data_IF_075991707156
#
_entry.id   IF_075991707156
#
_cell.length_a   1.000
_cell.length_b   1.000
_cell.length_c   1.000
_cell.angle_alpha   90.00
_cell.angle_beta   90.00
_cell.angle_gamma   90.00
#
_symmetry.space_group_name_H-M   'P 1'
#
loop_
_entity.id
_entity.type
_entity.pdbx_description
1 polymer ?
#
# COMPACT_ATOMS: atom_id res chain seq x y z
N UNK A 1 -14.10 10.71 -5.31
CA UNK A 1 -12.96 10.90 -6.59
C UNK A 1 -13.84 11.40 -7.43
N UNK A 2 -13.08 11.95 -8.51
CA UNK A 2 -13.45 12.35 -9.89
C UNK A 2 -13.08 11.26 -10.89
N UNK A 3 -13.68 10.66 -11.74
CA UNK A 3 -13.63 9.79 -12.46
C UNK A 3 -12.23 9.37 -13.15
N UNK A 4 -11.69 11.34 -13.35
CA UNK A 4 -10.36 11.12 -14.21
C UNK A 4 -9.52 10.54 -13.51
N UNK A 5 -9.29 10.95 -12.45
CA UNK A 5 -8.76 10.17 -11.51
C UNK A 5 -8.08 8.81 -11.13
N UNK A 6 -9.65 7.42 -11.74
CA UNK A 6 -9.32 6.70 -11.37
C UNK A 6 -9.47 5.97 -12.54
N UNK A 7 -9.73 6.98 -13.69
CA UNK A 7 -8.92 6.68 -15.37
C UNK A 7 -7.60 6.66 -15.24
N UNK A 8 -6.41 7.85 -14.27
CA UNK A 8 -5.19 8.09 -14.43
C UNK A 8 -4.74 6.36 -13.77
N UNK A 9 -5.52 6.62 -12.47
CA UNK A 9 -4.72 5.28 -11.68
C UNK A 9 -4.56 3.71 -12.79
N UNK A 10 -5.77 3.41 -13.40
CA UNK A 10 -5.77 2.32 -14.08
C UNK A 10 -4.86 2.36 -14.91
N UNK A 11 -5.00 3.52 -15.67
CA UNK A 11 -3.79 3.56 -17.27
C UNK A 11 -2.31 3.54 -16.44
N UNK A 12 -1.63 3.48 -15.44
CA UNK A 12 -0.64 3.99 -14.84
C UNK A 12 0.23 2.94 -15.41
N UNK A 13 1.20 2.42 -16.22
CA UNK A 13 2.71 1.79 -16.45
C UNK A 13 3.74 2.04 -16.35
N UNK A 14 3.78 0.74 -15.39
CA UNK A 14 5.41 0.67 -15.18
C UNK A 14 6.23 0.67 -16.54
N UNK A 15 7.54 1.05 -16.32
CA UNK A 15 8.66 1.41 -17.25
C UNK A 15 7.83 2.35 -18.60
N UNK A 16 7.09 3.04 -18.35
CA UNK A 16 6.50 4.00 -19.54
C UNK A 16 7.30 5.42 -19.49
N UNK A 17 7.76 5.92 -18.75
CA UNK A 17 9.01 7.26 -18.60
C UNK A 17 7.77 8.37 -17.93
N UNK A 18 6.76 7.71 -17.36
CA UNK A 18 5.81 8.57 -16.51
C UNK A 18 5.03 8.13 -15.31
N UNK A 19 5.15 8.99 -14.50
CA UNK A 19 4.53 8.34 -13.25
C UNK A 19 3.49 9.71 -12.59
N UNK A 20 2.30 8.88 -11.81
CA UNK A 20 1.66 9.67 -10.95
C UNK A 20 2.25 10.70 -9.52
N UNK A 21 1.78 11.28 -9.91
CA UNK A 21 2.19 12.24 -8.25
C UNK A 21 1.01 12.77 -7.74
N UNK A 22 0.80 12.63 -6.42
CA UNK A 22 -0.30 12.94 -5.65
C UNK A 22 0.09 13.60 -4.73
N UNK A 23 -0.02 15.18 -4.64
CA UNK A 23 -0.32 15.91 -3.69
C UNK A 23 -1.19 17.04 -3.26
N UNK A 24 -1.26 17.32 -2.47
CA UNK A 24 -2.51 18.09 -1.67
C UNK A 24 -3.90 17.60 -2.20
N UNK A 25 -4.19 16.46 -2.61
CA UNK A 25 -5.36 15.81 -2.86
C UNK A 25 -5.51 15.88 -4.59
N UNK A 26 -4.74 16.32 -5.04
CA UNK A 26 -4.34 16.13 -6.72
C UNK A 26 -3.69 15.24 -7.10
N UNK A 27 -3.77 14.28 -8.32
CA UNK A 27 -2.82 13.46 -8.67
C UNK A 27 -2.51 14.06 -10.24
N UNK A 28 -1.71 14.17 -10.39
CA UNK A 28 -0.66 15.25 -11.83
C UNK A 28 -0.01 13.83 -12.35
N UNK A 29 -0.29 13.67 -13.62
CA UNK A 29 0.86 12.99 -14.66
C UNK A 29 2.34 13.77 -14.92
N UNK A 30 3.41 12.81 -14.41
CA UNK A 30 4.95 14.03 -15.03
C UNK A 30 5.48 12.95 -15.68
N UNK A 31 6.11 13.45 -16.40
CA UNK A 31 7.49 12.41 -17.05
C UNK A 31 8.50 12.03 -15.74
N UNK A 32 8.92 10.79 -15.59
CA UNK A 32 9.74 10.52 -14.72
C UNK A 32 10.99 9.37 -15.71
N UNK A 33 12.30 10.02 -16.03
CA UNK A 33 13.12 9.16 -16.41
C UNK A 33 13.51 7.82 -15.73
N UNK A 34 13.37 8.03 -14.11
CA UNK A 34 13.58 6.71 -13.09
C UNK A 34 12.78 5.40 -13.46
N UNK A 35 11.60 6.00 -14.09
CA UNK A 35 10.46 4.71 -14.05
C UNK A 35 11.02 3.56 -15.34
N UNK A 36 11.47 4.08 -16.09
CA UNK A 36 11.91 3.55 -17.65
C UNK A 36 13.18 2.29 -16.69
N UNK A 37 13.92 2.22 -15.14
CA UNK A 37 15.20 2.36 -15.85
C UNK A 37 15.18 0.67 -14.46
N UNK A 38 15.76 -0.51 -15.33
CA UNK A 38 15.59 -1.61 -13.96
C UNK A 38 17.25 -1.66 -13.51
N UNK A 39 17.67 -0.38 -12.91
CA UNK A 39 18.60 0.08 -12.31
C UNK A 39 18.39 -0.32 -10.79
N UNK A 40 19.65 -1.77 -10.30
CA UNK A 40 19.48 -2.22 -9.16
C UNK A 40 19.55 -0.95 -7.45
N UNK A 41 19.45 0.13 -7.97
CA UNK A 41 19.90 1.69 -7.27
C UNK A 41 18.29 2.71 -7.73
N UNK A 42 17.38 2.54 -8.46
CA UNK A 42 16.42 2.89 -9.44
C UNK A 42 15.52 2.63 -8.19
N UNK A 43 14.20 3.56 -8.60
CA UNK A 43 12.98 3.40 -7.57
C UNK A 43 12.92 1.50 -7.69
N UNK A 44 13.24 0.78 -8.59
CA UNK A 44 12.88 -0.80 -8.76
C UNK A 44 13.72 -1.76 -7.65
N UNK A 45 14.83 -1.14 -7.22
CA UNK A 45 15.19 -2.01 -6.43
C UNK A 45 14.96 -2.70 -4.75
N UNK A 46 15.72 -3.45 -4.58
CA UNK A 46 15.07 -4.11 -3.19
C UNK A 46 15.43 -2.97 -1.71
N UNK A 47 14.25 -2.37 -1.18
CA UNK A 47 14.41 -1.14 -0.96
C UNK A 47 15.26 -2.05 0.92
N UNK A 48 16.09 -1.79 1.72
CA UNK A 48 16.14 -1.90 2.72
C UNK A 48 15.27 -1.91 3.70
N UNK A 49 15.23 -2.99 4.75
CA UNK A 49 14.20 -2.95 5.56
C UNK A 49 14.47 -2.89 7.24
N UNK A 50 13.28 -2.33 8.03
CA UNK A 50 13.57 -3.25 9.46
C UNK A 50 12.55 -3.83 9.35
N UNK A 51 12.35 -4.44 10.67
CA UNK A 51 12.10 -5.61 11.09
C UNK A 51 11.59 -5.36 12.53
N UNK A 52 10.11 -5.63 12.58
CA UNK A 52 9.03 -5.54 13.79
C UNK A 52 8.33 -6.53 13.96
N UNK A 53 7.76 -7.50 15.15
CA UNK A 53 7.41 -8.53 15.74
C UNK A 53 5.95 -7.64 16.01
N UNK A 54 5.09 -8.27 15.68
CA UNK A 54 3.43 -7.48 16.14
C UNK A 54 2.68 -8.25 16.65
N UNK A 55 1.85 -7.10 17.48
CA UNK A 55 0.87 -8.24 18.13
C UNK A 55 0.00 -8.98 17.63
N UNK A 56 -0.44 -8.93 16.28
CA UNK A 56 -1.04 -10.17 15.54
C UNK A 56 -0.32 -11.59 15.23
N UNK A 57 0.45 -11.31 15.67
CA UNK A 57 1.82 -12.96 15.60
C UNK A 57 2.21 -12.58 14.57
N UNK A 58 2.69 -11.94 13.86
CA UNK A 58 3.45 -11.37 12.85
C UNK A 58 4.77 -10.63 12.69
N UNK A 59 5.53 -11.07 11.97
CA UNK A 59 6.76 -10.48 12.14
C UNK A 59 6.29 -9.42 9.74
N UNK A 60 6.67 -8.10 10.73
CA UNK A 60 6.50 -6.96 9.83
C UNK A 60 7.86 -6.68 8.82
N UNK A 61 7.88 -6.35 7.56
CA UNK A 61 8.88 -5.83 7.06
C UNK A 61 8.80 -4.05 6.73
N UNK A 62 9.41 -2.92 7.22
CA UNK A 62 9.00 -1.96 6.87
C UNK A 62 9.92 -1.49 6.04
N UNK A 63 9.81 -0.75 4.93
CA UNK A 63 10.80 -0.15 4.08
C UNK A 63 11.66 1.22 4.27
N UNK A 64 12.75 1.16 4.20
CA UNK A 64 13.44 2.33 4.91
C UNK A 64 13.96 2.87 3.43
N UNK A 65 12.96 3.87 2.99
CA UNK A 65 13.51 4.98 2.11
C UNK A 65 13.41 6.25 3.02
N UNK A 66 14.02 7.16 1.77
CA UNK A 66 13.99 8.55 2.79
C UNK A 66 12.34 9.03 3.29
N UNK A 67 11.48 8.49 2.64
CA UNK A 67 10.21 8.70 3.29
C UNK A 67 9.68 7.77 3.83
N UNK A 68 10.17 6.57 3.94
CA UNK A 68 9.63 5.24 4.49
C UNK A 68 10.48 5.65 6.04
N UNK A 69 11.73 5.60 5.77
CA UNK A 69 12.26 6.15 7.40
C UNK A 69 11.09 7.09 8.13
N UNK A 70 10.50 7.81 7.92
CA UNK A 70 9.74 8.58 8.52
C UNK A 70 8.24 7.38 9.66
N UNK A 71 8.61 6.31 8.63
CA UNK A 71 7.24 5.55 9.60
C UNK A 71 7.78 4.59 10.55
N UNK A 72 9.47 4.54 10.75
CA UNK A 72 10.30 4.11 11.88
C UNK A 72 10.14 4.88 12.70
N UNK A 73 10.07 6.20 12.46
CA UNK A 73 10.36 7.31 13.45
C UNK A 73 9.29 7.93 13.71
N UNK A 74 7.98 7.21 13.36
CA UNK A 74 6.15 7.97 14.16
C UNK A 74 6.38 7.65 15.21
N UNK A 75 5.77 8.62 15.88
CA UNK A 75 4.84 8.54 17.27
C UNK A 75 3.36 7.75 17.22
N UNK A 76 2.78 7.68 16.02
CA UNK A 76 1.71 7.20 15.65
C UNK A 76 1.29 5.75 15.25
N UNK A 77 1.63 5.27 16.11
CA UNK A 77 1.49 3.42 16.31
C UNK A 77 0.41 2.76 17.04
N UNK A 78 0.27 1.99 16.38
CA UNK A 78 -1.03 1.34 17.11
C UNK A 78 -0.45 -0.52 16.91
N UNK A 79 -0.26 -0.89 18.01
CA UNK A 79 0.00 -2.64 17.68
C UNK A 79 -1.15 -3.14 18.69
N UNK A 80 -1.74 -3.36 17.94
CA UNK A 80 -2.88 -4.81 18.70
C UNK A 80 -3.22 -6.17 17.95
N UNK A 81 -4.12 -7.31 18.74
CA UNK A 81 -4.08 -8.34 18.42
C UNK A 81 -5.13 -8.36 17.22
N UNK A 82 -5.97 -7.63 16.35
CA UNK A 82 -6.35 -7.58 15.30
C UNK A 82 -5.97 -5.92 14.43
N UNK A 83 -5.27 -5.45 14.47
CA UNK A 83 -4.79 -4.35 14.17
C UNK A 83 -3.66 -3.77 14.10
N UNK A 84 -2.46 -3.66 13.40
CA UNK A 84 -1.57 -2.83 13.73
C UNK A 84 -1.56 -1.82 12.62
N UNK A 85 -1.35 -0.48 13.12
CA UNK A 85 -0.95 0.99 11.87
C UNK A 85 -0.27 1.46 12.21
N UNK A 86 0.44 2.04 11.72
CA UNK A 86 1.64 3.00 11.54
C UNK A 86 1.57 3.95 10.62
N UNK A 87 1.24 5.49 10.63
CA UNK A 87 1.01 6.75 10.22
C UNK A 87 2.29 7.30 9.92
N UNK A 88 2.84 8.06 8.88
CA UNK A 88 3.71 9.96 9.45
C UNK A 88 2.53 10.54 8.63
N UNK A 89 2.85 12.02 8.60
CA UNK A 89 2.91 12.79 7.81
C UNK A 89 2.37 12.67 6.35
N UNK A 90 3.16 11.69 5.89
CA UNK A 90 3.54 11.22 4.28
C UNK A 90 3.22 10.29 4.51
N UNK A 91 2.78 8.78 4.82
CA UNK A 91 2.85 7.50 4.78
C UNK A 91 1.98 6.29 5.70
N UNK A 92 1.61 5.73 5.01
CA UNK A 92 0.73 4.77 6.07
C UNK A 92 0.77 3.31 5.91
N UNK A 93 0.94 2.76 6.89
CA UNK A 93 0.69 1.35 7.01
C UNK A 93 0.22 1.03 7.57
N UNK A 94 -0.68 0.02 7.34
CA UNK A 94 -2.17 -0.97 8.17
C UNK A 94 -1.83 -2.11 7.82
N UNK A 95 -1.80 -2.90 8.83
CA UNK A 95 -2.19 -4.27 8.25
C UNK A 95 -3.46 -4.81 9.35
N UNK A 96 -4.65 -5.50 8.79
CA UNK A 96 -6.00 -5.47 10.13
C UNK A 96 -5.99 -7.29 9.72
N UNK A 97 -6.27 -8.01 10.80
CA UNK A 97 -6.47 -9.42 10.91
C UNK A 97 -7.70 -9.56 10.97
N UNK A 98 -8.73 -9.81 9.90
CA UNK A 98 -10.11 -10.10 10.15
C UNK A 98 -10.52 -11.76 9.59
N UNK A 99 -11.94 -11.77 10.10
CA UNK A 99 -12.44 -12.84 9.86
C UNK A 99 -12.43 -13.22 8.24
N UNK A 100 -12.60 -14.44 7.60
CA UNK A 100 -13.02 -14.27 6.13
C UNK A 100 -14.05 -13.50 5.80
N UNK A 101 -15.41 -13.99 6.62
CA UNK A 101 -16.74 -13.04 6.39
C UNK A 101 -16.29 -11.78 6.46
N UNK A 102 -15.57 -11.20 7.83
CA UNK A 102 -15.65 -9.67 7.43
C UNK A 102 -14.84 -9.55 6.30
N UNK A 103 -13.57 -9.53 6.14
CA UNK A 103 -12.42 -9.68 5.19
C UNK A 103 -13.79 -9.29 3.21
N UNK A 104 -14.30 -10.30 3.40
CA UNK A 104 -14.93 -10.22 2.15
C UNK A 104 -16.73 -9.12 2.09
N UNK A 105 -16.89 -8.38 3.18
CA UNK A 105 -17.51 -7.79 3.34
C UNK A 105 -16.97 -5.96 3.32
N UNK A 106 -15.62 -5.93 3.52
CA UNK A 106 -15.06 -4.78 3.79
C UNK A 106 -14.36 -4.23 2.01
N UNK A 107 -13.83 -5.63 1.38
CA UNK A 107 -13.21 -5.41 -0.01
C UNK A 107 -14.63 -5.69 -0.87
N UNK A 108 -15.92 -5.76 -0.52
CA UNK A 108 -17.15 -5.25 -1.62
C UNK A 108 -17.40 -4.22 -0.97
N UNK A 109 -16.97 -3.76 0.15
CA UNK A 109 -17.42 -2.20 0.29
C UNK A 109 -16.56 -1.22 -0.80
N UNK A 110 -14.97 -1.73 -0.67
CA UNK A 110 -14.44 -1.09 -1.87
C UNK A 110 -14.69 -0.94 -3.22
N UNK A 111 -15.21 -2.37 -3.65
CA UNK A 111 -15.72 -2.22 -5.18
C UNK A 111 -17.53 -1.49 -5.16
N UNK A 112 -17.63 -0.77 -4.21
CA UNK A 112 -19.02 -0.14 -4.47
C UNK A 112 -18.52 1.37 -4.13
N UNK A 113 -17.43 1.77 -3.36
CA UNK A 113 -17.18 2.86 -3.12
C UNK A 113 -16.15 3.47 -4.54
N UNK A 114 -16.47 4.50 -4.88
CA UNK A 114 -16.35 5.01 -6.19
C UNK A 114 -14.73 5.51 -6.22
N UNK A 115 -14.35 5.39 -4.97
CA UNK A 115 -13.32 6.07 -4.63
C UNK A 115 -11.90 4.78 -4.96
N UNK A 116 -12.20 3.51 -5.02
CA UNK A 116 -11.35 2.27 -4.99
C UNK A 116 -11.42 1.62 -6.07
N UNK A 117 -10.49 1.45 -7.20
CA UNK A 117 -10.71 0.07 -8.84
C UNK A 117 -10.00 -0.94 -7.86
N UNK A 118 -10.79 -2.04 -8.03
CA UNK A 118 -10.01 -3.60 -7.91
C UNK A 118 -9.17 -3.80 -9.43
N UNK A 119 -8.03 -4.47 -9.24
CA UNK A 119 -7.24 -4.79 -9.98
C UNK A 119 -6.98 -6.42 -9.37
N UNK A 120 -6.28 -7.11 -10.44
CA UNK A 120 -5.38 -8.16 -9.97
C UNK A 120 -4.19 -8.43 -10.06
N UNK A 121 -3.27 -8.58 -9.46
CA UNK A 121 -1.85 -9.06 -9.59
C UNK A 121 -1.41 -10.10 -10.42
N UNK A 122 -0.39 -10.36 -10.97
CA UNK A 122 0.19 -11.11 -11.84
C UNK A 122 -0.41 -12.71 -11.61
N UNK A 123 -0.08 -12.82 -10.23
CA UNK A 123 -0.47 -14.22 -9.57
C UNK A 123 -2.29 -14.45 -9.59
N UNK A 124 -2.92 -13.32 -9.74
CA UNK A 124 -4.96 -13.54 -9.32
C UNK A 124 -4.73 -12.83 -8.19
N UNK A 125 -3.75 -12.36 -7.48
CA UNK A 125 -4.28 -11.95 -6.07
C UNK A 125 -5.38 -10.74 -5.87
N UNK A 126 -6.33 -9.92 -5.44
CA UNK A 126 -7.00 -8.97 -5.87
C UNK A 126 -5.86 -7.74 -5.54
N UNK A 127 -6.31 -6.92 -5.67
CA UNK A 127 -5.47 -5.82 -5.22
C UNK A 127 -6.80 -4.19 -5.25
N UNK A 128 -7.04 -3.35 -4.38
CA UNK A 128 -7.74 -2.59 -4.56
C UNK A 128 -7.02 -1.15 -4.70
N UNK A 129 -7.45 -0.02 -5.29
CA UNK A 129 -6.08 1.46 -5.44
C UNK A 129 -7.35 2.49 -5.32
N UNK A 130 -6.67 3.50 -4.70
CA UNK A 130 -7.02 4.45 -4.18
C UNK A 130 -6.89 5.80 -3.57
N UNK A 131 -7.94 6.28 -3.38
CA UNK A 131 -7.51 7.38 -1.55
C UNK A 131 -7.80 6.40 -0.31
N UNK A 132 -7.15 6.54 0.44
CA UNK A 132 -7.07 6.46 2.03
C UNK A 132 -6.79 7.83 2.61
N UNK A 133 -8.00 7.65 3.89
CA UNK A 133 -7.28 8.55 4.70
C UNK A 133 -6.50 8.13 5.99
N UNK A 134 -5.19 8.64 6.36
CA UNK A 134 -4.34 8.54 7.68
C UNK A 134 -5.27 8.91 8.51
N UNK A 135 -4.91 8.57 9.76
CA UNK A 135 -5.58 8.37 11.02
C UNK A 135 -5.75 10.46 11.39
N UNK A 136 -5.30 10.97 11.02
CA UNK A 136 -4.67 12.81 11.42
C UNK A 136 -5.84 13.14 9.93
N UNK A 137 -6.24 12.30 9.36
CA UNK A 137 -7.58 12.89 8.29
C UNK A 137 -6.75 13.66 7.02
N UNK A 138 -5.69 13.15 6.96
CA UNK A 138 -4.72 13.64 5.79
C UNK A 138 -5.28 12.34 4.83
N UNK A 139 -5.59 12.54 3.13
CA UNK A 139 -6.14 11.84 2.39
C UNK A 139 -4.53 11.49 1.14
N UNK A 140 -4.56 9.82 1.09
CA UNK A 140 -3.70 9.54 0.74
C UNK A 140 -3.19 8.46 -0.54
N UNK A 141 -2.63 8.49 -1.40
CA UNK A 141 -2.99 7.54 -2.37
C UNK A 141 -2.18 6.13 -2.46
N UNK A 142 -3.15 4.82 -2.43
CA UNK A 142 -2.21 3.35 -1.99
C UNK A 142 -3.03 2.70 -2.23
N UNK A 143 -2.78 1.37 -1.69
CA UNK A 143 -3.25 -0.23 -2.26
C UNK A 143 -3.08 -0.83 -1.03
N UNK A 144 -4.41 -1.56 -1.48
CA UNK A 144 -4.76 -2.86 0.03
C UNK A 144 -4.97 -4.21 -1.22
N UNK A 145 -4.05 -4.40 -0.08
CA UNK A 145 -4.01 -6.58 -0.89
C UNK A 145 -4.59 -7.25 0.46
N UNK A 146 -5.37 -8.64 0.10
CA UNK A 146 -5.70 -9.28 0.91
C UNK A 146 -4.50 -10.64 0.80
N UNK A 147 -3.83 -11.07 2.23
CA UNK A 147 -2.96 -12.31 1.93
C UNK A 147 -4.40 -13.15 2.66
N UNK A 148 -4.91 -14.33 2.80
CA UNK A 148 -5.65 -15.49 3.29
C UNK A 148 -4.61 -16.04 4.24
N UNK A 149 -5.14 -17.23 5.05
CA UNK A 149 -4.25 -17.66 5.81
C UNK A 149 -5.00 -18.88 6.54
N UNK A 150 -4.88 -20.04 6.13
CA UNK A 150 -5.82 -21.51 6.82
C UNK A 150 -7.65 -20.64 5.97
N UNK A 151 -7.88 -21.55 7.07
CA UNK A 151 -9.65 -21.75 6.91
C UNK A 151 -10.11 -20.28 7.63
N UNK A 152 -9.77 -19.22 8.65
CA UNK A 152 -10.09 -18.81 9.76
C UNK A 152 -9.95 -17.29 9.80
N UNK A 153 -9.05 -16.98 8.93
CA UNK A 153 -8.63 -15.44 8.85
C UNK A 153 -7.73 -14.50 7.60
N UNK A 154 -8.29 -13.48 7.10
CA UNK A 154 -7.63 -12.41 5.97
C UNK A 154 -6.84 -11.58 7.05
N UNK A 155 -5.56 -11.44 6.04
CA UNK A 155 -5.02 -10.15 6.28
C UNK A 155 -5.17 -9.31 5.29
N UNK A 156 -5.41 -8.10 5.71
CA UNK A 156 -5.58 -7.04 4.76
C UNK A 156 -4.29 -6.05 4.93
N UNK A 157 -3.21 -6.04 3.96
CA UNK A 157 -2.32 -4.52 4.13
C UNK A 157 -2.88 -3.80 3.23
N UNK A 158 -2.88 -2.41 4.19
CA UNK A 158 -3.31 -0.72 3.17
C UNK A 158 -1.37 -0.37 3.16
N UNK A 159 -1.13 0.35 2.39
CA UNK A 159 -0.29 0.69 2.03
C UNK A 159 -0.81 2.20 1.12
N UNK A 160 0.13 3.40 1.68
CA UNK A 160 -0.55 4.51 0.99
C UNK A 160 0.36 5.40 1.50
N UNK A 161 0.21 6.49 0.71
CA UNK A 161 1.02 7.65 0.78
C UNK A 161 1.05 9.33 0.10
N UNK A 162 1.56 9.94 -0.22
CA UNK A 162 2.12 11.29 -0.73
C UNK A 162 3.15 11.25 -1.50
N UNK A 163 3.33 11.75 -2.55
CA UNK A 163 4.28 11.95 -3.62
C UNK A 163 3.88 10.72 -4.71
N UNK A 164 4.78 10.41 -4.96
CA UNK A 164 4.63 9.48 -6.55
C UNK A 164 4.32 8.00 -6.46
N UNK A 165 3.44 7.45 -6.87
CA UNK A 165 2.26 6.27 -6.77
C UNK A 165 3.34 5.34 -7.18
N UNK A 166 3.70 5.35 -7.91
CA UNK A 166 4.86 3.94 -8.51
C UNK A 166 5.84 3.78 -7.60
N UNK A 167 6.59 4.77 -6.49
CA UNK A 167 7.28 4.45 -5.46
C UNK A 167 5.89 3.67 -4.59
N UNK A 168 5.36 4.13 -4.00
CA UNK A 168 4.04 3.67 -3.13
C UNK A 168 3.85 2.33 -3.45
N UNK A 169 3.49 1.91 -4.96
CA UNK A 169 3.02 0.39 -5.44
C UNK A 169 4.48 -0.54 -4.84
N UNK A 170 5.29 0.24 -5.49
CA UNK A 170 6.55 -0.73 -5.14
C UNK A 170 7.34 -1.00 -3.48
N UNK A 171 7.08 0.53 -2.82
CA UNK A 171 7.13 -0.18 -1.00
C UNK A 171 5.89 -0.98 -0.73
N UNK A 172 4.82 -0.95 -1.08
CA UNK A 172 3.88 -1.61 -0.66
C UNK A 172 4.26 -3.26 -1.40
N UNK A 173 4.45 -3.57 -2.25
CA UNK A 173 5.09 -4.73 -2.88
C UNK A 173 5.94 -5.63 -2.37
N UNK A 174 6.82 -5.03 -2.13
CA UNK A 174 8.05 -5.00 -0.92
C UNK A 174 7.77 -5.52 0.30
N UNK A 175 6.80 -5.11 1.06
CA UNK A 175 6.16 -5.16 2.36
C UNK A 175 4.91 -6.95 2.48
N UNK A 176 4.28 -6.70 0.91
CA UNK A 176 3.43 -7.72 0.66
C UNK A 176 3.86 -8.77 0.56
N UNK A 177 5.36 -9.05 -0.12
CA UNK A 177 5.45 -10.12 -0.63
C UNK A 177 6.76 -10.86 0.13
N UNK A 178 7.22 -10.23 1.70
CA UNK A 178 7.71 -10.48 2.73
C UNK A 178 6.51 -10.87 3.81
N UNK A 179 5.15 -10.02 4.17
CA UNK A 179 4.28 -10.64 4.81
C UNK A 179 3.58 -11.81 4.27
N UNK A 180 3.43 -12.23 3.23
CA UNK A 180 2.83 -13.27 2.68
C UNK A 180 4.04 -14.57 2.82
N UNK A 181 5.02 -14.36 2.59
CA UNK A 181 6.39 -15.66 3.12
C UNK A 181 6.47 -15.70 4.43
N UNK A 182 5.50 -14.73 5.33
CA UNK A 182 6.10 -14.87 7.00
C UNK A 182 4.22 -15.24 7.58
N UNK A 183 3.58 -15.70 6.77
CA UNK A 183 2.46 -16.33 6.78
C UNK A 183 2.39 -17.51 7.01
N UNK A 184 2.22 -18.59 7.51
CA UNK A 184 2.29 -20.07 7.29
C UNK A 184 0.93 -20.42 7.91
#
# INVERSE_FOLDING_TARGET
MNNAMMELLLNDKLFDRRSLVFDNGELTEIDDPFDASDLPEGRLGEFAVSRRSLALGLRLFIPLTKMGRTLEDSENITDADVLFQVSSGQRLLRVEKLSHADADEKLAGFGSCGDLAALRDEDGTPMWFGCFDSPEGVPMLGVTRAAGVGEEFTYLLTYAGIGNFTDIRMEADNVYSRLRRGIK
#
